data_IF_242349879950
#
_entry.id   IF_242349879950
#
_cell.length_a   1.000
_cell.length_b   1.000
_cell.length_c   1.000
_cell.angle_alpha   90.00
_cell.angle_beta   90.00
_cell.angle_gamma   90.00
#
_symmetry.space_group_name_H-M   'P 1'
#
loop_
_entity.id
_entity.type
_entity.pdbx_description
1 polymer ?
#
# COMPACT_ATOMS: atom_id res chain seq x y z
N UNK A 1 -7.74 -5.07 23.86
CA UNK A 1 -6.08 -5.48 23.39
C UNK A 1 -5.31 -4.34 24.18
N UNK A 2 -4.46 -5.12 25.08
CA UNK A 2 -3.07 -4.01 25.48
C UNK A 2 -2.59 -3.36 24.68
N UNK A 3 -2.00 -2.51 24.59
CA UNK A 3 -0.33 -1.64 23.09
C UNK A 3 0.33 -2.45 23.46
N UNK A 4 0.46 -3.49 24.54
CA UNK A 4 1.74 -4.48 23.74
C UNK A 4 1.55 -5.72 23.26
N UNK A 5 0.29 -6.05 23.47
CA UNK A 5 -0.12 -7.26 22.17
C UNK A 5 -0.16 -6.54 20.85
N UNK A 6 -0.88 -5.82 20.60
CA UNK A 6 -1.06 -4.75 19.21
C UNK A 6 0.75 -4.06 18.84
N UNK A 7 1.44 -3.97 19.53
CA UNK A 7 2.98 -3.82 19.34
C UNK A 7 3.54 -5.37 18.42
N UNK A 8 3.29 -6.09 19.50
CA UNK A 8 3.63 -7.57 18.86
C UNK A 8 3.46 -8.19 17.58
N UNK A 9 1.90 -7.61 17.72
CA UNK A 9 1.44 -8.35 16.43
C UNK A 9 2.04 -7.34 14.90
N UNK A 10 2.62 -6.28 15.17
CA UNK A 10 2.78 -5.07 14.36
C UNK A 10 4.60 -5.52 13.88
N UNK A 11 5.40 -5.89 14.89
CA UNK A 11 6.46 -6.59 14.35
C UNK A 11 6.19 -7.72 14.17
N UNK A 12 5.49 -8.79 14.20
CA UNK A 12 5.28 -9.97 13.48
C UNK A 12 4.63 -9.99 11.99
N UNK A 13 4.31 -9.03 12.04
CA UNK A 13 3.79 -8.58 10.53
C UNK A 13 4.79 -7.30 9.67
N UNK A 14 5.47 -6.68 10.29
CA UNK A 14 7.14 -6.12 9.59
C UNK A 14 8.34 -7.39 9.71
N UNK A 15 8.03 -8.56 10.15
CA UNK A 15 8.98 -9.35 9.94
C UNK A 15 8.10 -10.65 8.32
N UNK A 16 7.36 -10.40 8.44
CA UNK A 16 6.54 -11.01 7.13
C UNK A 16 6.62 -10.13 5.72
N UNK A 17 6.98 -9.02 6.15
CA UNK A 17 6.60 -7.97 4.98
C UNK A 17 7.83 -7.16 4.43
N UNK A 18 8.49 -6.34 3.78
CA UNK A 18 9.38 -5.79 3.13
C UNK A 18 8.29 -4.00 3.69
N UNK A 19 9.46 -3.20 3.97
CA UNK A 19 8.51 -1.93 5.06
C UNK A 19 9.20 -0.92 3.97
N UNK A 20 8.61 -0.47 3.14
CA UNK A 20 9.02 1.23 2.08
C UNK A 20 8.97 2.17 3.32
N UNK A 21 10.31 2.83 2.71
CA UNK A 21 10.25 4.51 3.04
C UNK A 21 9.24 5.35 2.69
N UNK A 22 9.15 6.49 3.24
CA UNK A 22 8.11 7.77 3.14
C UNK A 22 8.95 8.68 3.08
N UNK A 23 9.81 8.97 1.76
CA UNK A 23 10.41 10.01 1.44
C UNK A 23 10.06 11.51 1.07
N UNK A 24 10.89 12.45 1.29
CA UNK A 24 10.88 13.13 0.65
C UNK A 24 9.99 13.89 -0.47
N UNK A 25 10.42 12.94 -1.09
CA UNK A 25 9.98 12.78 -2.73
C UNK A 25 8.54 12.42 -2.62
N UNK A 26 8.23 11.23 -2.24
CA UNK A 26 6.76 10.71 -1.55
C UNK A 26 6.12 11.83 -1.33
N UNK A 27 6.70 11.84 -0.30
CA UNK A 27 5.71 13.55 0.45
C UNK A 27 5.07 14.72 -0.56
N UNK A 28 6.36 15.40 -1.50
CA UNK A 28 5.75 16.11 -2.63
C UNK A 28 5.20 16.24 -3.38
N UNK A 29 5.38 14.35 -3.30
CA UNK A 29 4.06 14.17 -4.80
C UNK A 29 2.88 13.80 -4.54
N UNK A 30 3.00 13.54 -3.13
CA UNK A 30 1.36 13.37 -2.73
C UNK A 30 0.47 14.52 -2.01
N UNK A 31 1.27 15.70 -1.76
CA UNK A 31 0.74 16.88 -1.63
C UNK A 31 0.31 17.48 -2.92
N UNK A 32 0.47 17.10 -4.19
CA UNK A 32 -0.01 17.21 -5.55
C UNK A 32 -0.94 16.83 -6.00
N UNK A 33 -1.48 15.80 -5.21
CA UNK A 33 -2.68 14.64 -5.86
C UNK A 33 -3.90 14.90 -5.89
N UNK A 34 -4.96 14.82 -6.74
CA UNK A 34 -5.82 15.04 -6.32
C UNK A 34 -7.02 13.34 -5.43
N UNK A 35 -6.30 13.11 -4.69
CA UNK A 35 -6.24 11.89 -4.11
C UNK A 35 -7.26 12.56 -2.32
N UNK A 36 -8.27 12.03 -2.29
CA UNK A 36 -9.13 12.67 -1.14
C UNK A 36 -8.62 12.72 0.11
N UNK A 37 -7.68 11.08 0.64
CA UNK A 37 -7.43 10.75 1.28
C UNK A 37 -5.64 11.04 1.21
N UNK A 38 -5.25 12.17 2.24
CA UNK A 38 -3.94 11.87 2.42
C UNK A 38 -2.88 10.77 2.81
N UNK A 39 -3.68 9.67 3.24
CA UNK A 39 -3.06 8.02 3.41
C UNK A 39 -2.98 7.66 2.05
N UNK A 40 -3.53 7.79 1.44
CA UNK A 40 -3.78 6.72 0.21
C UNK A 40 -2.88 7.40 -0.51
N UNK A 41 -2.51 8.76 -0.89
CA UNK A 41 -1.80 9.81 -1.75
C UNK A 41 -0.20 9.03 -1.53
N UNK A 42 0.26 8.79 -0.02
CA UNK A 42 0.88 8.66 0.49
C UNK A 42 1.99 6.81 0.62
N UNK A 43 0.45 6.12 0.52
CA UNK A 43 1.01 4.50 -0.16
C UNK A 43 0.90 4.30 -1.48
N UNK A 44 -0.03 5.30 -2.39
CA UNK A 44 -0.19 5.65 -3.42
C UNK A 44 1.27 6.07 -4.01
N UNK A 45 2.23 6.79 -3.56
CA UNK A 45 3.26 7.33 -4.19
C UNK A 45 5.33 6.64 -3.20
N UNK A 46 4.98 6.03 -2.68
CA UNK A 46 5.09 4.84 -1.85
C UNK A 46 5.41 3.79 -2.97
N UNK A 47 4.33 3.14 -2.87
CA UNK A 47 4.02 1.98 -3.88
C UNK A 47 4.61 2.48 -5.71
N UNK A 48 4.37 3.72 -6.10
CA UNK A 48 5.34 4.02 -7.43
C UNK A 48 6.71 4.27 -7.21
N UNK A 49 7.38 4.52 -5.90
CA UNK A 49 8.69 4.53 -5.62
C UNK A 49 9.49 3.28 -5.99
N UNK A 50 8.68 2.06 -5.82
CA UNK A 50 9.37 0.62 -5.71
C UNK A 50 9.41 0.07 -7.13
N UNK A 51 10.39 0.29 -8.25
CA UNK A 51 11.05 -0.22 -9.64
C UNK A 51 9.84 -1.94 -9.50
N UNK A 52 9.32 -2.26 -10.59
CA UNK A 52 8.48 -3.10 -10.64
C UNK A 52 7.88 -3.95 -10.08
N UNK A 53 6.92 -2.95 -9.02
CA UNK A 53 6.13 -3.41 -8.42
C UNK A 53 4.78 -3.61 -9.20
N UNK A 54 4.33 -4.79 -9.24
CA UNK A 54 3.11 -5.32 -9.91
C UNK A 54 1.73 -5.14 -9.62
N UNK A 55 1.42 -4.81 -8.22
CA UNK A 55 0.12 -3.94 -7.75
C UNK A 55 -0.08 -3.50 -6.62
N UNK A 56 -0.66 -2.83 -6.22
CA UNK A 56 -1.66 -2.43 -4.73
C UNK A 56 -2.56 -3.11 -4.77
N UNK A 57 -2.52 -3.79 -3.39
CA UNK A 57 -4.15 -4.50 -2.39
C UNK A 57 -4.82 -4.08 -2.04
N UNK A 58 -5.98 -3.76 -2.30
CA UNK A 58 -6.61 -3.09 -1.05
C UNK A 58 -7.86 -3.64 -0.95
N UNK A 59 -9.21 -3.49 0.13
CA UNK A 59 -10.22 -3.73 -0.02
C UNK A 59 -11.51 -2.78 -0.51
N UNK A 60 -10.80 -1.36 -0.90
CA UNK A 60 -11.14 0.14 -1.58
C UNK A 60 -10.69 0.46 -2.65
N UNK A 61 -10.51 -0.24 -3.70
CA UNK A 61 -10.16 -0.03 -5.12
C UNK A 61 -10.81 1.42 -5.42
N UNK A 62 -11.94 1.74 -5.19
CA UNK A 62 -12.42 2.67 -5.13
C UNK A 62 -11.76 4.23 -5.22
N UNK A 63 -10.69 4.27 -4.05
CA UNK A 63 -10.15 5.25 -3.31
C UNK A 63 -8.76 5.44 -4.41
N UNK A 64 -8.22 4.17 -5.56
CA UNK A 64 -6.71 4.54 -6.47
C UNK A 64 -7.31 4.33 -7.50
N UNK A 65 -8.83 5.06 -8.18
CA UNK A 65 -8.96 4.87 -9.21
C UNK A 65 -8.35 5.67 -10.29
N UNK A 66 -7.64 6.54 -9.97
CA UNK A 66 -6.61 7.34 -10.91
C UNK A 66 -4.92 6.68 -10.80
N UNK A 67 -4.85 5.27 -9.90
CA UNK A 67 -3.45 4.75 -9.78
C UNK A 67 -3.00 4.39 -10.57
N UNK A 68 -2.03 4.68 -11.34
CA UNK A 68 -1.00 3.74 -12.87
C UNK A 68 -0.76 2.36 -12.08
N UNK A 69 -0.71 2.30 -11.36
CA UNK A 69 -0.50 0.77 -10.77
C UNK A 69 -1.76 0.01 -10.80
N UNK A 70 -1.65 -1.33 -11.22
CA UNK A 70 -2.86 -2.08 -10.75
C UNK A 70 -3.61 -1.99 -9.53
N UNK A 71 -4.76 -2.37 -9.19
CA UNK A 71 -5.11 -2.17 -7.97
C UNK A 71 -6.10 -3.28 -7.57
N UNK A 72 -5.81 -4.19 -6.81
CA UNK A 72 -6.64 -5.70 -6.61
C UNK A 72 -7.16 -5.63 -5.09
N UNK A 73 -8.55 -6.44 -4.88
CA UNK A 73 -8.90 -6.82 -3.47
C UNK A 73 -8.24 -8.09 -3.19
N UNK A 74 -8.44 -8.44 -2.20
CA UNK A 74 -7.36 -9.37 -1.67
C UNK A 74 -7.88 -10.86 -2.22
N UNK A 75 -9.00 -10.94 -3.22
CA UNK A 75 -9.76 -12.44 -3.84
C UNK A 75 -8.31 -11.69 -5.27
N UNK A 76 -8.88 -10.51 -5.81
CA UNK A 76 -8.11 -10.68 -7.17
C UNK A 76 -6.73 -11.14 -7.19
N UNK A 77 -6.19 -10.55 -6.18
CA UNK A 77 -4.71 -10.32 -6.11
C UNK A 77 -4.54 -12.53 -5.73
N UNK A 78 -5.40 -12.77 -5.23
CA UNK A 78 -5.00 -14.17 -4.91
C UNK A 78 -4.73 -15.69 -6.36
N UNK A 79 -6.05 -14.38 -7.12
CA UNK A 79 -6.39 -15.09 -8.26
C UNK A 79 -5.04 -14.76 -9.30
N UNK A 80 -4.69 -13.38 -9.14
CA UNK A 80 -3.72 -13.04 -10.35
C UNK A 80 -1.98 -14.03 -9.94
N UNK A 81 -1.81 -14.58 -8.69
CA UNK A 81 -0.27 -15.03 -8.24
C UNK A 81 -0.38 -16.46 -8.38
N UNK A 82 -1.45 -17.24 -9.44
CA UNK A 82 -1.44 -18.51 -9.75
C UNK A 82 -0.94 -19.34 -8.82
N UNK A 83 -1.40 -19.35 -7.55
CA UNK A 83 -1.46 -20.30 -6.55
C UNK A 83 -3.00 -20.82 -6.67
N UNK A 84 -3.26 -21.50 -7.62
CA UNK A 84 -4.45 -22.13 -7.73
C UNK A 84 -3.68 -23.40 -8.70
#
# INVERSE_FOLDING_TARGET
MSGSATLKLLEELADMTEITDVTAVVIRQSLKTDFKDYEDAIQYHSALSIPDLDFIVTRNTKDFKKSKLAVLTPTEALASLNIM
#
